data_IF_227434264096
#
_entry.id   IF_227434264096
#
_cell.length_a   1.000
_cell.length_b   1.000
_cell.length_c   1.000
_cell.angle_alpha   90.00
_cell.angle_beta   90.00
_cell.angle_gamma   90.00
#
_symmetry.space_group_name_H-M   'P 1'
#
loop_
_entity.id
_entity.type
_entity.pdbx_description
1 polymer ?
#
# COMPACT_ATOMS: atom_id res chain seq x y z
N UNK A 1 -24.11 -1.95 -5.03
CA UNK A 1 -23.28 -1.72 -4.38
C UNK A 1 -21.50 -2.17 -5.20
N UNK A 2 -20.82 -1.24 -5.26
CA UNK A 2 -19.77 -1.17 -6.28
C UNK A 2 -18.58 -1.69 -4.82
N UNK A 3 -18.25 -3.06 -5.49
CA UNK A 3 -17.20 -3.91 -4.38
C UNK A 3 -15.57 -3.37 -4.98
N UNK A 4 -15.51 -2.44 -6.14
CA UNK A 4 -14.13 -1.66 -6.56
C UNK A 4 -14.36 -0.53 -5.61
N UNK A 5 -15.19 -0.06 -5.14
CA UNK A 5 -15.02 1.40 -4.18
C UNK A 5 -14.80 1.08 -2.47
N UNK A 6 -13.51 1.55 -2.80
CA UNK A 6 -12.92 1.80 -1.02
C UNK A 6 -13.85 1.66 0.55
N UNK A 7 -15.04 3.28 -0.10
CA UNK A 7 -16.01 3.57 0.53
C UNK A 7 -17.25 2.50 0.83
N UNK A 8 -17.45 1.89 -0.30
CA UNK A 8 -19.08 1.48 -0.73
C UNK A 8 -18.88 -0.27 -0.66
N UNK A 9 -17.20 -0.93 -0.41
CA UNK A 9 -17.45 -2.17 -0.39
C UNK A 9 -17.33 -2.78 1.19
N UNK A 10 -17.96 -3.39 1.26
CA UNK A 10 -19.12 -4.33 2.38
C UNK A 10 -20.19 -3.17 3.12
N UNK A 11 -20.49 -1.87 2.42
CA UNK A 11 -21.48 -1.11 3.45
C UNK A 11 -22.66 -1.56 3.50
N UNK A 12 -23.09 -2.75 3.24
CA UNK A 12 -24.43 -3.16 4.15
C UNK A 12 -23.61 -4.44 5.35
N UNK A 13 -22.45 -4.89 5.00
CA UNK A 13 -22.37 -5.55 6.41
C UNK A 13 -22.26 -4.49 7.28
N UNK A 14 -21.44 -3.45 7.60
CA UNK A 14 -21.08 -1.96 8.07
C UNK A 14 -22.25 -1.63 8.26
N UNK A 15 -23.52 -1.22 7.87
CA UNK A 15 -24.05 -1.01 8.20
C UNK A 15 -25.89 -1.51 8.94
N UNK A 16 -25.26 -2.76 8.75
CA UNK A 16 -25.96 -3.80 9.77
C UNK A 16 -25.46 -3.69 10.98
N UNK A 17 -24.17 -3.91 11.48
CA UNK A 17 -23.77 -3.79 12.17
C UNK A 17 -23.07 -2.37 12.74
N UNK A 18 -24.17 -1.64 13.41
CA UNK A 18 -24.36 -0.13 13.86
C UNK A 18 -22.57 0.65 14.39
N UNK A 19 -22.21 -0.43 15.45
CA UNK A 19 -21.01 -0.60 15.84
C UNK A 19 -19.63 -0.37 14.68
N UNK A 20 -19.59 -0.79 13.52
CA UNK A 20 -18.74 -0.96 12.72
C UNK A 20 -18.98 0.03 11.82
N UNK A 21 -20.11 0.64 11.31
CA UNK A 21 -20.30 1.63 10.67
C UNK A 21 -19.96 3.15 11.91
N UNK A 22 -20.17 3.22 12.81
CA UNK A 22 -19.60 4.25 13.67
C UNK A 22 -18.30 4.55 13.93
N UNK A 23 -17.62 2.99 13.62
CA UNK A 23 -15.90 3.41 13.76
C UNK A 23 -15.19 3.48 12.47
N UNK A 24 -16.27 3.26 11.21
CA UNK A 24 -15.75 4.22 10.03
C UNK A 24 -15.97 5.32 9.53
N UNK A 25 -17.37 5.67 10.05
CA UNK A 25 -17.98 7.09 9.96
C UNK A 25 -17.03 7.60 10.79
N UNK A 26 -15.97 7.87 11.99
CA UNK A 26 -15.59 8.53 12.71
C UNK A 26 -13.76 8.45 12.29
N UNK A 27 -13.64 7.62 11.30
CA UNK A 27 -12.19 7.86 11.17
C UNK A 27 -12.27 8.54 9.71
N UNK A 28 -13.38 8.30 8.82
CA UNK A 28 -13.79 8.85 7.45
C UNK A 28 -13.63 10.37 7.84
N UNK A 29 -14.48 10.75 9.05
CA UNK A 29 -14.67 12.48 9.18
C UNK A 29 -13.35 13.01 9.32
N UNK A 30 -12.45 12.28 9.76
CA UNK A 30 -11.16 12.93 10.21
C UNK A 30 -9.81 13.01 9.32
N UNK A 31 -10.56 12.17 8.13
CA UNK A 31 -9.54 12.20 6.80
C UNK A 31 -9.46 13.59 6.40
N UNK A 32 -8.33 14.08 6.05
CA UNK A 32 -7.53 15.41 4.91
C UNK A 32 -8.90 14.81 3.62
N UNK A 33 -8.82 15.60 2.96
CA UNK A 33 -10.23 16.22 2.20
C UNK A 33 -9.90 15.48 0.48
N UNK A 34 -8.11 15.66 0.54
CA UNK A 34 -7.42 14.67 -0.36
C UNK A 34 -7.45 13.45 -0.13
N UNK A 35 -7.60 12.66 0.92
CA UNK A 35 -8.03 11.04 1.20
C UNK A 35 -9.12 11.13 0.90
N UNK A 36 -9.88 11.48 1.27
CA UNK A 36 -11.99 11.70 1.32
C UNK A 36 -12.30 11.68 -0.37
N UNK A 37 -11.41 12.64 -0.77
CA UNK A 37 -11.57 12.35 -2.86
C UNK A 37 -11.14 10.78 -3.52
N UNK A 38 -9.89 10.37 -2.62
CA UNK A 38 -9.37 8.95 -3.31
C UNK A 38 -10.56 7.95 -3.02
N UNK A 39 -11.02 7.80 -1.99
CA UNK A 39 -11.50 7.20 -1.15
C UNK A 39 -12.95 6.84 -1.86
N UNK A 40 -13.89 7.70 -2.02
CA UNK A 40 -15.43 7.92 -2.68
C UNK A 40 -14.99 7.92 -4.19
N UNK A 41 -14.45 8.47 -4.73
CA UNK A 41 -14.26 8.70 -6.04
C UNK A 41 -14.15 7.72 -7.09
N UNK A 42 -15.61 7.82 -8.08
CA UNK A 42 -15.95 6.96 -8.86
C UNK A 42 -14.39 6.51 -9.62
N UNK A 43 -13.51 7.51 -10.24
CA UNK A 43 -12.32 7.62 -11.19
C UNK A 43 -11.77 6.16 -10.14
N UNK A 44 -11.71 6.32 -8.87
CA UNK A 44 -10.71 5.13 -7.89
C UNK A 44 -11.28 3.56 -8.27
N UNK A 45 -13.00 3.62 -8.10
CA UNK A 45 -13.41 2.43 -8.57
C UNK A 45 -13.48 1.91 -10.04
N UNK A 46 -13.41 2.86 -10.66
CA UNK A 46 -12.58 2.42 -11.82
C UNK A 46 -11.50 1.60 -12.40
N UNK A 47 -10.96 2.02 -11.70
CA UNK A 47 -9.06 2.11 -11.78
C UNK A 47 -9.01 0.85 -11.33
N UNK A 48 -9.80 0.59 -9.70
CA UNK A 48 -9.62 -0.84 -9.23
C UNK A 48 -10.04 -1.97 -10.11
N UNK A 49 -11.42 -1.55 -10.73
CA UNK A 49 -11.61 -2.32 -11.49
C UNK A 49 -11.01 -2.66 -12.73
N UNK A 50 -10.51 -1.78 -13.28
CA UNK A 50 -9.27 -2.07 -14.35
C UNK A 50 -8.29 -2.87 -13.89
N UNK A 51 -8.03 -2.47 -13.19
CA UNK A 51 -6.22 -3.03 -12.51
C UNK A 51 -6.72 -5.08 -12.17
N UNK A 52 -8.02 -5.19 -11.30
CA UNK A 52 -8.70 -6.24 -11.23
C UNK A 52 -8.27 -6.88 -12.40
N UNK A 53 -9.54 -6.63 -13.34
CA UNK A 53 -9.60 -6.99 -14.51
C UNK A 53 -8.04 -7.31 -15.59
N UNK A 54 -7.13 -6.72 -15.34
CA UNK A 54 -5.50 -6.83 -15.53
C UNK A 54 -4.96 -7.59 -15.35
N UNK A 55 -4.86 -7.70 -13.91
CA UNK A 55 -4.60 -9.23 -13.18
C UNK A 55 -5.46 -10.91 -12.77
N UNK A 56 -6.61 -10.78 -13.27
CA UNK A 56 -7.21 -11.43 -13.39
C UNK A 56 -7.75 -11.70 -12.36
N UNK A 57 -7.98 -10.99 -11.16
CA UNK A 57 -8.42 -10.82 -10.02
C UNK A 57 -10.05 -11.66 -9.99
N UNK A 58 -10.51 -12.50 -9.50
CA UNK A 58 -11.99 -12.59 -9.82
C UNK A 58 -12.63 -11.86 -8.56
N UNK A 59 -13.72 -12.01 -8.07
CA UNK A 59 -14.69 -11.02 -7.44
C UNK A 59 -14.76 -11.10 -6.23
N UNK A 60 -14.19 -12.27 -5.35
CA UNK A 60 -14.37 -12.02 -3.98
C UNK A 60 -12.56 -11.63 -3.90
N UNK A 61 -11.64 -11.67 -4.93
CA UNK A 61 -10.04 -11.02 -5.01
C UNK A 61 -10.41 -9.37 -5.06
N UNK A 62 -11.33 -9.00 -6.15
CA UNK A 62 -11.31 -7.97 -6.41
C UNK A 62 -12.28 -6.94 -5.02
N UNK A 63 -13.10 -7.15 -4.49
CA UNK A 63 -13.58 -6.83 -3.15
C UNK A 63 -12.42 -6.99 -1.89
N UNK A 64 -11.61 -8.03 -1.75
CA UNK A 64 -10.37 -7.82 -0.88
C UNK A 64 -9.45 -6.75 -1.21
N UNK A 65 -9.08 -6.59 -2.33
CA UNK A 65 -8.04 -5.58 -2.66
C UNK A 65 -8.97 -3.87 -2.35
N UNK A 66 -10.04 -3.79 -2.69
CA UNK A 66 -10.91 -2.72 -2.83
C UNK A 66 -10.52 -2.29 -0.35
N UNK A 67 -11.04 -3.32 -0.02
CA UNK A 67 -10.64 -3.16 1.64
C UNK A 67 -9.15 -3.11 1.71
N UNK A 68 -8.36 -3.75 1.43
CA UNK A 68 -6.84 -3.18 1.81
C UNK A 68 -6.54 -2.05 1.26
N UNK A 69 -6.91 -1.47 0.25
CA UNK A 69 -6.85 -0.08 0.10
C UNK A 69 -7.47 0.97 0.81
N UNK A 70 -8.95 0.66 1.37
CA UNK A 70 -9.49 1.10 1.96
C UNK A 70 -8.47 1.32 3.33
N UNK A 71 -7.91 0.36 3.90
CA UNK A 71 -7.48 0.37 5.14
C UNK A 71 -5.98 0.84 4.94
N UNK A 72 -5.94 0.76 4.02
CA UNK A 72 -3.99 1.71 3.75
C UNK A 72 -4.94 3.39 4.13
N UNK A 73 -5.60 3.66 3.17
CA UNK A 73 -6.44 5.31 3.08
C UNK A 73 -6.56 5.71 4.87
N UNK A 74 -7.30 4.70 4.91
CA UNK A 74 -8.01 4.67 7.30
C UNK A 74 -6.38 4.88 7.90
N UNK A 75 -5.14 4.83 7.29
CA UNK A 75 -4.06 4.48 8.04
C UNK A 75 -4.50 3.37 8.80
N UNK A 76 -5.38 2.55 8.94
CA UNK A 76 -5.69 1.02 9.69
C UNK A 76 -4.25 -0.45 9.13
N UNK A 77 -3.56 0.14 8.40
CA UNK A 77 -3.08 -0.65 7.51
C UNK A 77 -1.73 -0.18 7.37
N UNK A 78 -0.46 -0.27 7.60
CA UNK A 78 0.95 0.36 7.41
C UNK A 78 1.49 0.09 5.74
N UNK A 79 1.78 1.29 4.91
CA UNK A 79 1.75 1.57 3.77
C UNK A 79 2.90 0.63 3.25
N UNK A 80 3.93 0.06 4.25
CA UNK A 80 5.22 -0.56 4.19
C UNK A 80 4.62 -1.96 4.04
N UNK A 81 3.67 -2.48 4.55
CA UNK A 81 3.19 -4.41 4.28
C UNK A 81 2.19 -4.08 2.75
N UNK A 82 2.14 -3.48 2.09
CA UNK A 82 1.03 -3.40 1.25
C UNK A 82 1.52 -4.45 0.15
N UNK A 83 2.70 -4.60 -0.21
CA UNK A 83 2.72 -5.85 -1.02
C UNK A 83 2.32 -7.08 -0.90
N UNK A 84 2.59 -7.35 0.73
CA UNK A 84 2.59 -8.53 1.23
C UNK A 84 1.36 -8.76 1.50
N UNK A 85 0.52 -8.02 1.92
CA UNK A 85 -1.15 -8.19 2.14
C UNK A 85 -1.87 -8.55 0.80
N UNK A 86 -1.31 -7.68 -0.26
CA UNK A 86 -1.81 -7.97 -1.91
C UNK A 86 -1.76 -9.53 -2.02
N UNK A 87 -0.20 -10.07 -1.92
CA UNK A 87 -0.09 -11.31 -2.08
C UNK A 87 -0.62 -12.51 -0.92
N UNK A 88 -0.72 -12.21 0.23
CA UNK A 88 -1.46 -13.43 0.87
C UNK A 88 -2.83 -12.98 1.44
N UNK A 89 -3.69 -12.11 0.75
CA UNK A 89 -4.82 -12.19 0.78
C UNK A 89 -5.96 -12.48 -0.18
N UNK A 90 -4.66 -12.00 -1.86
CA UNK A 90 -5.49 -12.45 -3.10
C UNK A 90 -4.93 -13.46 -3.52
N UNK A 91 -3.95 -14.30 -3.04
CA UNK A 91 -3.32 -15.42 -3.25
C UNK A 91 -2.64 -15.47 -4.61
N UNK A 92 -1.71 -14.17 -4.82
CA UNK A 92 -0.94 -13.84 -6.13
C UNK A 92 0.49 -13.94 -5.60
N UNK A 93 1.12 -13.81 -6.83
CA UNK A 93 2.58 -14.20 -6.49
C UNK A 93 3.07 -12.45 -6.23
N UNK A 94 4.00 -12.61 -5.46
CA UNK A 94 4.67 -11.72 -4.63
C UNK A 94 5.33 -10.62 -6.05
N UNK A 95 5.84 -11.20 -7.18
CA UNK A 95 5.91 -10.18 -8.46
C UNK A 95 4.48 -9.40 -8.60
N UNK A 96 3.32 -10.17 -9.06
CA UNK A 96 1.97 -8.97 -9.33
C UNK A 96 1.65 -8.50 -8.19
N UNK A 97 1.66 -8.99 -6.92
CA UNK A 97 1.99 -8.07 -5.79
C UNK A 97 2.34 -6.69 -5.77
N UNK A 98 3.60 -6.89 -5.97
CA UNK A 98 4.49 -5.57 -6.35
C UNK A 98 4.05 -4.45 -7.41
N UNK A 99 3.59 -5.27 -8.44
CA UNK A 99 2.96 -4.56 -9.50
C UNK A 99 1.94 -3.94 -8.98
N UNK A 100 0.60 -4.67 -8.65
CA UNK A 100 -0.69 -3.79 -8.12
C UNK A 100 -0.16 -2.62 -7.42
N UNK A 101 0.79 -3.24 -6.07
CA UNK A 101 0.87 -1.90 -5.17
C UNK A 101 1.85 -0.74 -5.56
N UNK A 102 2.70 -1.17 -6.59
CA UNK A 102 3.18 -0.09 -7.15
C UNK A 102 1.99 0.92 -7.93
N UNK A 103 1.42 0.02 -8.75
CA UNK A 103 0.21 1.21 -9.24
C UNK A 103 -0.71 1.69 -8.64
N UNK A 104 -0.99 1.30 -7.55
CA UNK A 104 -2.10 2.07 -6.79
C UNK A 104 -1.06 3.34 -6.26
N UNK A 105 -0.15 2.89 -5.60
CA UNK A 105 0.61 4.34 -4.97
C UNK A 105 0.96 5.24 -5.97
N UNK A 106 1.53 4.79 -7.27
CA UNK A 106 1.96 5.65 -8.49
C UNK A 106 0.92 6.80 -9.05
N UNK A 107 -0.39 5.65 -9.32
CA UNK A 107 -1.72 6.20 -10.33
C UNK A 107 -2.89 6.51 -9.25
N UNK A 108 -3.51 5.96 -8.05
CA UNK A 108 -4.54 6.14 -7.44
C UNK A 108 -3.86 6.79 -6.13
N UNK A 109 -3.28 7.22 -5.45
CA UNK A 109 -2.46 8.01 -4.43
C UNK A 109 -1.98 8.89 -4.36
N UNK A 110 -1.56 8.75 -5.54
CA UNK A 110 -0.38 10.17 -6.30
C UNK A 110 -1.27 11.66 -5.79
N UNK A 111 -2.73 11.97 -5.57
CA UNK A 111 -3.54 12.74 -5.53
C UNK A 111 -3.26 13.31 -3.94
N UNK A 112 -3.61 12.14 -3.28
CA UNK A 112 -3.52 12.33 -1.61
C UNK A 112 -1.67 11.79 -0.72
N UNK A 113 -0.90 11.43 -1.91
CA UNK A 113 0.32 10.94 -1.26
C UNK A 113 0.66 11.46 0.13
N UNK A 114 1.19 12.64 -0.22
CA UNK A 114 1.53 13.12 1.04
C UNK A 114 1.18 13.32 2.56
N UNK A 115 -0.42 13.77 2.39
CA UNK A 115 -1.03 12.97 3.51
C UNK A 115 -1.47 11.82 4.05
N UNK A 116 -1.41 10.85 3.08
CA UNK A 116 -0.71 9.33 3.47
C UNK A 116 -0.18 9.32 3.95
N UNK A 117 1.46 9.86 3.44
CA UNK A 117 2.66 9.72 4.17
C UNK A 117 2.47 10.39 5.61
N UNK A 118 1.97 11.58 5.85
CA UNK A 118 1.96 12.00 6.79
C UNK A 118 1.33 11.27 8.44
N UNK A 119 0.14 11.08 7.61
CA UNK A 119 -1.05 10.11 8.53
C UNK A 119 -0.39 8.70 9.36
N UNK A 120 0.91 7.70 8.21
CA UNK A 120 1.32 6.79 8.13
C UNK A 120 2.48 7.27 9.33
N UNK A 121 3.30 8.60 9.07
CA UNK A 121 4.39 8.50 10.25
C UNK A 121 3.82 8.99 11.43
N UNK A 122 2.31 9.21 12.03
CA UNK A 122 2.15 10.26 12.96
C UNK A 122 1.57 8.07 13.42
N UNK A 123 1.07 7.71 13.25
CA UNK A 123 0.28 6.35 13.16
C UNK A 123 1.85 5.29 13.87
N UNK A 124 2.57 5.04 12.51
CA UNK A 124 3.42 3.80 12.15
C UNK A 124 4.65 4.26 12.55
N UNK A 125 5.02 5.70 13.64
CA UNK A 125 6.27 6.53 13.92
C UNK A 125 7.84 5.59 14.49
N UNK A 126 7.42 4.79 15.41
CA UNK A 126 8.01 3.36 15.60
C UNK A 126 8.29 2.37 14.53
N UNK A 127 7.69 1.61 13.56
CA UNK A 127 7.65 0.71 12.69
C UNK A 127 8.72 1.91 11.29
N UNK A 128 8.56 2.87 11.34
CA UNK A 128 9.29 3.29 10.33
C UNK A 128 10.69 3.63 10.90
N UNK A 129 11.02 3.89 12.41
CA UNK A 129 12.27 4.34 12.58
C UNK A 129 12.78 2.75 12.14
N UNK A 130 12.33 1.35 12.73
CA UNK A 130 13.10 0.60 12.67
C UNK A 130 13.36 -0.42 11.05
N UNK A 131 12.53 0.14 10.21
CA UNK A 131 12.55 -0.10 8.74
C UNK A 131 13.95 0.80 8.53
N UNK A 132 14.22 1.63 8.76
CA UNK A 132 15.64 2.90 8.48
C UNK A 132 16.62 2.18 9.09
N UNK A 133 16.84 1.99 10.24
CA UNK A 133 17.73 1.48 11.04
C UNK A 133 18.02 -0.12 10.48
N UNK A 134 17.03 -0.64 9.81
CA UNK A 134 17.88 -2.11 9.23
C UNK A 134 18.45 -2.07 7.63
N UNK A 135 17.64 -0.37 7.25
CA UNK A 135 18.84 -0.25 5.77
C UNK A 135 20.15 0.34 6.17
N UNK A 136 20.33 0.74 6.90
CA UNK A 136 21.68 1.51 7.29
C UNK A 136 22.27 0.20 8.17
N UNK A 137 22.07 -0.69 8.12
CA UNK A 137 22.85 -2.00 8.45
C UNK A 137 23.64 -3.02 7.66
N UNK A 138 22.98 -2.55 6.56
CA UNK A 138 24.16 -3.54 5.32
C UNK A 138 25.03 -3.46 5.06
N UNK A 139 26.45 -4.29 5.45
CA UNK A 139 27.13 -3.97 5.10
C UNK A 139 28.09 -3.66 4.22
N UNK A 140 29.30 -2.95 4.12
CA UNK A 140 30.15 -2.34 2.95
C UNK A 140 29.96 -3.89 2.07
N UNK A 141 29.41 -3.31 0.62
CA UNK A 141 30.02 -4.37 -0.18
C UNK A 141 31.67 -4.95 0.05
N UNK A 142 31.68 -6.55 -0.05
CA UNK A 142 32.82 -6.80 -0.07
C UNK A 142 33.58 -6.87 -1.01
N UNK A 143 34.71 -6.23 -1.37
CA UNK A 143 35.56 -5.62 -2.49
C UNK A 143 36.29 -7.21 -2.38
N UNK A 144 36.20 -8.25 -2.72
CA UNK A 144 36.94 -9.67 -2.80
C UNK A 144 36.83 -9.35 -4.93
N UNK A 145 38.36 -8.88 -5.25
CA UNK A 145 38.45 -8.97 -6.56
C UNK A 145 39.05 -7.90 -7.38
N UNK A 146 41.04 -8.33 -7.40
CA UNK A 146 41.50 -7.50 -8.36
C UNK A 146 43.02 -7.20 -8.19
N UNK A 147 43.46 -8.33 -8.17
CA UNK A 147 44.79 -8.38 -8.49
C UNK A 147 45.28 -7.32 -8.69
N UNK A 148 46.43 -6.58 -8.10
CA UNK A 148 47.09 -5.16 -8.37
C UNK A 148 48.75 -5.23 -8.45
N UNK A 149 49.42 -6.11 -9.49
CA UNK A 149 51.03 -6.35 -9.58
C UNK A 149 51.98 -5.23 -9.36
N UNK A 150 51.80 -4.43 -8.51
CA UNK A 150 53.03 -3.03 -8.19
C UNK A 150 54.14 -3.60 -8.67
N UNK A 151 54.50 -3.50 -10.02
CA UNK A 151 55.48 -3.25 -10.93
C UNK A 151 56.57 -2.09 -10.56
N UNK A 152 56.66 -1.49 -9.62
CA UNK A 152 57.95 -0.32 -9.59
C UNK A 152 58.72 -0.55 -8.28
N UNK A 153 59.60 -1.57 -9.25
CA UNK A 153 61.14 -1.81 -8.47
C UNK A 153 61.67 -2.42 -9.63
N UNK A 154 62.39 -1.55 -10.37
CA UNK A 154 63.16 -1.14 -10.66
C UNK A 154 63.42 -0.02 -11.78
N UNK A 155 64.72 0.55 -11.23
CA UNK A 155 65.54 0.92 -11.77
C UNK A 155 66.24 2.45 -10.73
#
# INVERSE_FOLDING_TARGET
>A
MNIYNPSQVDLEELLLVKKNWDVFANKFIKLPISIKGVITSATTAYYLEFLSKKTNLNQSQSSDLSRIVRDILLTDIFLGDFPVLISSKLGVDMNIANQIAHKIVSELFAPAIEDIKNMQREKFRDRIAQVKNKQTQQPPPNTEQGNVINLRDRT
#
